data_IF_966014809415
#
_entry.id   IF_966014809415
#
_cell.length_a   1.000
_cell.length_b   1.000
_cell.length_c   1.000
_cell.angle_alpha   90.00
_cell.angle_beta   90.00
_cell.angle_gamma   90.00
#
_symmetry.space_group_name_H-M   'P 1'
#
loop_
_entity.id
_entity.type
_entity.pdbx_description
1 polymer ?
#
# COMPACT_ATOMS: atom_id res chain seq x y z
N UNK A 1 1.65 -18.91 5.73
CA UNK A 1 2.96 -19.42 4.90
C UNK A 1 2.38 -20.50 4.18
N UNK A 2 2.49 -21.86 5.20
CA UNK A 2 1.99 -23.39 4.53
C UNK A 2 0.81 -23.41 3.80
N UNK A 3 -0.37 -22.64 4.25
CA UNK A 3 -1.40 -22.80 3.20
C UNK A 3 -1.51 -21.97 2.20
N UNK A 4 -0.71 -20.69 1.54
CA UNK A 4 -0.81 -20.32 0.56
C UNK A 4 -0.13 -21.06 -0.16
N UNK A 5 1.42 -21.63 -0.18
CA UNK A 5 2.45 -22.22 -0.89
C UNK A 5 1.18 -23.92 -1.07
N UNK A 6 0.41 -24.36 -0.35
CA UNK A 6 -0.36 -25.54 -0.68
C UNK A 6 -1.44 -25.07 -1.48
N UNK A 7 -2.21 -23.77 -1.67
CA UNK A 7 -2.97 -23.63 -2.57
C UNK A 7 -2.14 -23.52 -3.79
N UNK A 8 -0.98 -22.10 -3.94
CA UNK A 8 -0.11 -22.11 -5.21
C UNK A 8 0.41 -23.16 -5.87
N UNK A 9 0.13 -24.72 -4.88
CA UNK A 9 0.59 -26.19 -5.94
C UNK A 9 -0.70 -26.39 -6.21
N UNK A 10 -1.54 -26.43 -5.62
CA UNK A 10 -3.17 -26.78 -6.16
C UNK A 10 -3.35 -25.69 -7.41
N UNK A 11 -3.23 -25.08 -7.77
CA UNK A 11 -3.32 -23.53 -8.83
C UNK A 11 -2.46 -24.38 -9.65
N UNK A 12 -0.92 -24.57 -9.31
CA UNK A 12 -0.28 -25.11 -10.52
C UNK A 12 -0.31 -26.62 -11.36
N UNK A 13 -0.96 -27.89 -10.27
CA UNK A 13 -1.73 -28.86 -10.78
C UNK A 13 -2.56 -28.49 -11.19
N UNK A 14 -3.57 -27.22 -11.02
CA UNK A 14 -4.96 -27.41 -12.02
C UNK A 14 -4.98 -27.09 -13.07
N UNK A 15 -3.99 -25.80 -13.00
CA UNK A 15 -3.24 -25.38 -14.58
C UNK A 15 -2.66 -25.98 -15.80
N UNK A 16 -1.86 -27.16 -15.16
CA UNK A 16 -1.83 -27.82 -16.24
C UNK A 16 -2.57 -28.52 -16.35
N UNK A 17 -3.90 -29.56 -15.63
CA UNK A 17 -4.74 -30.31 -16.02
C UNK A 17 -5.56 -29.20 -17.69
N UNK A 18 -5.87 -27.85 -16.93
CA UNK A 18 -6.53 -26.93 -17.89
C UNK A 18 -6.23 -26.74 -19.60
N UNK A 19 -4.62 -26.93 -19.17
CA UNK A 19 -3.72 -26.82 -20.78
C UNK A 19 -4.21 -28.25 -21.37
N UNK A 20 -4.38 -29.31 -20.32
CA UNK A 20 -4.96 -30.48 -21.54
C UNK A 20 -6.12 -30.30 -22.63
N UNK A 21 -6.82 -29.26 -22.09
CA UNK A 21 -8.00 -28.76 -22.77
C UNK A 21 -7.58 -28.04 -24.08
N UNK A 22 -7.77 -27.95 -25.49
CA UNK A 22 -7.20 -27.45 -26.74
C UNK A 22 -8.08 -25.67 -26.78
N UNK A 23 -8.72 -25.73 -26.16
CA UNK A 23 -9.94 -24.54 -26.06
C UNK A 23 -8.94 -23.53 -24.95
N UNK A 24 -8.63 -23.81 -23.98
CA UNK A 24 -8.00 -22.92 -23.24
C UNK A 24 -6.63 -22.54 -23.26
N UNK A 25 -5.96 -23.06 -24.04
CA UNK A 25 -4.23 -22.84 -24.15
C UNK A 25 -3.78 -21.94 -24.64
N UNK A 26 -4.46 -21.27 -25.39
CA UNK A 26 -4.66 -19.69 -25.85
C UNK A 26 -4.48 -18.64 -24.57
N UNK A 27 -4.74 -18.94 -23.83
CA UNK A 27 -4.73 -18.19 -21.84
C UNK A 27 -3.55 -18.58 -21.18
N UNK A 28 -2.75 -19.17 -21.90
CA UNK A 28 -1.24 -18.97 -21.10
C UNK A 28 -1.31 -19.31 -19.22
N UNK A 29 -2.54 -20.41 -19.22
CA UNK A 29 -3.16 -20.50 -17.60
C UNK A 29 -2.02 -20.27 -16.43
N UNK A 30 -0.73 -21.89 -16.89
CA UNK A 30 0.46 -22.17 -15.93
C UNK A 30 0.92 -20.82 -16.13
N UNK A 31 1.64 -19.86 -17.50
CA UNK A 31 2.01 -18.94 -16.84
C UNK A 31 1.94 -17.43 -16.07
N UNK A 32 0.42 -17.67 -16.28
CA UNK A 32 -0.49 -16.75 -15.16
C UNK A 32 -0.33 -16.95 -13.74
N UNK A 33 -0.49 -18.31 -13.35
CA UNK A 33 -0.10 -18.92 -12.37
C UNK A 33 1.33 -18.95 -11.80
N UNK A 34 2.27 -18.73 -12.60
CA UNK A 34 3.61 -18.38 -12.00
C UNK A 34 3.91 -17.42 -11.70
N UNK A 35 3.55 -16.06 -12.63
CA UNK A 35 3.54 -14.98 -12.40
C UNK A 35 2.91 -14.56 -10.81
N UNK A 36 1.65 -15.05 -10.77
CA UNK A 36 0.85 -14.91 -9.57
C UNK A 36 1.68 -15.40 -8.18
N UNK A 37 2.36 -16.90 -8.27
CA UNK A 37 2.97 -17.16 -7.32
C UNK A 37 3.74 -16.04 -6.86
N UNK A 38 5.00 -15.58 -7.69
CA UNK A 38 6.27 -14.58 -7.89
C UNK A 38 5.53 -13.37 -7.01
N UNK A 39 4.32 -13.20 -7.01
CA UNK A 39 3.98 -11.92 -6.59
C UNK A 39 3.44 -11.87 -5.29
N UNK A 40 2.45 -13.03 -5.03
CA UNK A 40 2.18 -13.65 -3.67
C UNK A 40 3.47 -13.93 -3.02
N UNK A 41 4.61 -15.08 -3.20
CA UNK A 41 5.88 -15.00 -2.05
C UNK A 41 6.37 -13.79 -1.64
N UNK A 42 5.93 -12.35 -2.67
CA UNK A 42 6.45 -10.91 -2.33
C UNK A 42 5.70 -10.68 -1.07
N UNK A 43 3.94 -10.87 -1.13
CA UNK A 43 2.78 -10.21 -0.37
C UNK A 43 3.38 -11.40 0.93
N UNK A 44 3.56 -12.22 0.91
CA UNK A 44 3.82 -13.29 2.54
C UNK A 44 5.17 -13.18 3.38
N UNK A 45 6.02 -12.20 3.35
CA UNK A 45 6.99 -11.63 3.44
C UNK A 45 7.43 -10.55 4.22
N UNK A 46 7.09 -10.19 5.23
CA UNK A 46 6.48 -8.34 5.88
C UNK A 46 7.90 -7.68 5.76
N UNK A 47 9.55 -8.58 5.67
CA UNK A 47 10.86 -7.72 5.60
C UNK A 47 10.56 -6.91 4.19
N UNK A 48 9.69 -7.21 3.18
CA UNK A 48 9.96 -6.37 1.99
C UNK A 48 9.41 -5.35 2.05
N UNK A 49 7.75 -5.51 3.04
CA UNK A 49 6.93 -4.66 3.35
C UNK A 49 7.79 -3.32 4.54
N UNK A 50 8.58 -3.77 5.27
CA UNK A 50 9.39 -2.76 6.04
C UNK A 50 10.40 -2.08 5.05
N UNK A 51 11.16 -2.97 4.25
CA UNK A 51 12.20 -2.37 2.85
C UNK A 51 11.49 -1.25 2.70
N UNK A 52 10.15 -1.44 1.70
CA UNK A 52 9.34 -0.69 1.25
C UNK A 52 8.51 0.66 2.28
N UNK A 53 8.49 0.21 3.25
CA UNK A 53 8.77 1.81 3.94
C UNK A 53 9.56 2.66 4.18
N UNK A 54 10.77 1.63 4.55
CA UNK A 54 11.96 2.57 5.03
C UNK A 54 12.70 3.40 3.78
N UNK A 55 12.16 2.49 2.49
CA UNK A 55 12.41 3.87 0.66
C UNK A 55 11.19 4.55 1.00
N UNK A 56 10.28 4.44 1.02
CA UNK A 56 9.49 5.30 1.03
C UNK A 56 9.75 6.73 1.83
N UNK A 57 10.25 6.49 3.49
CA UNK A 57 10.25 7.20 4.03
C UNK A 57 11.61 8.75 3.79
N UNK A 58 12.69 7.84 2.62
CA UNK A 58 13.64 8.29 1.92
C UNK A 58 13.27 9.36 1.30
N UNK A 59 12.40 8.50 0.14
CA UNK A 59 11.58 9.26 -0.89
C UNK A 59 11.21 10.62 -0.34
N UNK A 60 10.48 10.45 0.64
CA UNK A 60 9.33 11.66 1.24
C UNK A 60 10.18 12.45 2.52
N UNK A 61 11.31 12.23 2.53
CA UNK A 61 12.17 13.25 3.77
C UNK A 61 12.09 14.35 3.83
N UNK A 62 12.14 15.16 2.15
CA UNK A 62 11.44 16.61 2.14
C UNK A 62 9.77 17.03 2.28
N UNK A 63 9.01 16.24 1.90
CA UNK A 63 7.55 16.52 2.00
C UNK A 63 6.83 16.48 3.52
N UNK A 64 6.56 17.77 4.06
CA UNK A 64 6.19 17.57 5.12
C UNK A 64 4.87 17.75 5.21
N UNK A 65 3.88 16.67 4.51
CA UNK A 65 2.44 16.42 4.14
C UNK A 65 2.43 15.37 4.24
N UNK A 66 3.57 14.32 3.91
CA UNK A 66 3.30 12.88 3.48
C UNK A 66 4.21 12.25 4.85
N UNK A 67 3.83 11.83 5.28
CA UNK A 67 4.33 10.59 6.32
C UNK A 67 4.35 9.13 5.99
N UNK A 68 5.36 7.90 6.69
CA UNK A 68 4.84 6.88 6.43
C UNK A 68 5.41 6.28 7.66
N UNK A 69 4.55 5.31 8.77
CA UNK A 69 5.54 4.37 9.45
C UNK A 69 6.92 3.59 9.40
N UNK A 70 7.23 3.65 10.46
CA UNK A 70 9.47 3.64 10.59
C UNK A 70 8.82 1.96 11.17
N UNK A 71 9.55 1.28 10.36
CA UNK A 71 9.70 -0.51 10.54
C UNK A 71 10.68 -0.34 12.11
N UNK A 72 10.52 -0.80 13.31
CA UNK A 72 11.36 -1.26 14.09
C UNK A 72 11.63 -2.28 14.23
N UNK A 73 13.01 -1.93 14.06
CA UNK A 73 14.18 -3.26 13.89
C UNK A 73 14.45 -3.46 14.93
N UNK A 74 14.98 -5.21 15.93
CA UNK A 74 14.67 -6.21 15.34
C UNK A 74 13.59 -7.11 15.33
N UNK A 75 12.08 -6.12 15.42
CA UNK A 75 11.26 -6.89 15.49
C UNK A 75 10.24 -6.87 14.52
N UNK A 76 10.93 -6.66 13.17
CA UNK A 76 10.87 -7.22 11.74
C UNK A 76 11.01 -8.51 11.30
N UNK A 77 10.00 -9.09 11.34
CA UNK A 77 10.66 -10.57 10.64
C UNK A 77 9.93 -11.49 9.51
N UNK A 78 9.86 -12.62 8.75
CA UNK A 78 9.02 -12.87 7.86
C UNK A 78 7.57 -12.44 8.15
N UNK A 79 6.67 -12.88 9.14
CA UNK A 79 5.74 -13.05 9.59
C UNK A 79 4.94 -12.27 10.59
N UNK A 80 5.91 -10.60 11.03
CA UNK A 80 5.76 -10.46 11.81
C UNK A 80 6.36 -9.06 11.19
N UNK A 81 5.54 -7.57 11.05
CA UNK A 81 6.09 -6.36 11.39
C UNK A 81 6.09 -5.54 12.27
N UNK A 82 6.38 -5.07 13.00
CA UNK A 82 6.20 -3.69 13.69
C UNK A 82 6.72 -2.77 13.50
N UNK A 83 5.90 -1.33 13.37
CA UNK A 83 6.29 -0.09 13.39
C UNK A 83 5.79 1.38 14.26
N UNK A 84 5.80 2.18 14.08
CA UNK A 84 5.59 3.18 14.42
C UNK A 84 3.74 3.67 14.68
N UNK A 85 3.20 3.89 16.18
CA UNK A 85 1.81 3.75 15.81
C UNK A 85 1.71 5.37 15.35
N UNK A 86 0.72 5.35 14.44
CA UNK A 86 -0.24 7.13 14.00
C UNK A 86 -1.01 7.19 14.40
N UNK A 87 -1.77 8.39 15.32
CA UNK A 87 -2.48 8.60 15.77
C UNK A 87 -3.79 9.39 14.76
N UNK A 88 -4.18 8.74 13.76
CA UNK A 88 -4.92 9.27 12.80
C UNK A 88 -6.08 8.41 12.34
N UNK A 89 -7.14 9.48 11.81
CA UNK A 89 -7.88 8.67 10.96
C UNK A 89 -8.27 8.09 9.76
N UNK A 90 -8.89 7.18 8.98
CA UNK A 90 -8.90 6.65 7.54
C UNK A 90 -9.47 8.00 6.44
N UNK A 91 -8.60 7.76 5.21
CA UNK A 91 -9.30 9.14 4.77
C UNK A 91 -10.68 8.92 4.30
N UNK A 92 -11.12 7.91 4.59
CA UNK A 92 -12.39 7.93 4.06
C UNK A 92 -13.45 8.52 4.79
N UNK A 93 -13.18 8.58 6.16
CA UNK A 93 -13.51 9.77 7.43
C UNK A 93 -13.95 10.86 6.53
N UNK A 94 -13.22 11.71 5.89
CA UNK A 94 -13.43 13.06 5.12
C UNK A 94 -13.95 12.86 3.97
N UNK A 95 -14.24 12.26 3.42
CA UNK A 95 -14.86 11.95 1.78
C UNK A 95 -15.86 12.17 1.55
N UNK A 96 -17.05 12.49 3.40
CA UNK A 96 -18.19 12.93 3.42
C UNK A 96 -19.01 14.15 3.18
N UNK A 97 -20.25 14.23 2.48
CA UNK A 97 -20.23 15.61 2.23
C UNK A 97 -20.42 16.43 3.15
N UNK A 98 -20.70 16.33 4.45
CA UNK A 98 -20.62 17.07 5.69
C UNK A 98 -19.16 17.29 6.54
N UNK A 99 -18.08 16.99 5.25
CA UNK A 99 -16.78 17.58 5.96
C UNK A 99 -16.52 18.82 4.98
N UNK A 100 -15.86 19.60 5.53
CA UNK A 100 -15.71 21.44 5.03
C UNK A 100 -14.83 21.09 3.40
N UNK A 101 -15.63 21.47 2.29
CA UNK A 101 -15.06 21.39 1.07
C UNK A 101 -13.43 21.75 0.75
N UNK A 102 -13.14 23.27 1.76
CA UNK A 102 -11.98 23.05 1.53
C UNK A 102 -10.96 22.34 2.22
N UNK A 103 -11.47 21.37 3.73
CA UNK A 103 -10.45 20.50 3.79
C UNK A 103 -10.66 19.05 2.44
N UNK A 104 -11.48 18.57 1.97
CA UNK A 104 -11.57 17.72 0.84
C UNK A 104 -10.64 18.17 -0.07
N UNK A 105 -10.90 19.40 -0.38
CA UNK A 105 -10.15 19.80 -1.85
C UNK A 105 -8.42 19.98 -1.07
N UNK A 106 -8.11 19.97 0.05
CA UNK A 106 -6.52 20.00 0.74
C UNK A 106 -6.31 18.53 0.51
N UNK A 107 -7.27 17.70 1.05
CA UNK A 107 -6.93 16.33 1.12
C UNK A 107 -6.53 15.29 -0.27
N UNK A 108 -7.15 15.78 -0.87
CA UNK A 108 -7.15 15.36 -2.52
C UNK A 108 -5.87 15.36 -3.31
N UNK A 109 -5.61 17.64 -3.38
CA UNK A 109 -4.65 18.24 -3.61
C UNK A 109 -2.91 17.04 -3.08
N UNK A 110 -2.96 17.03 -1.85
CA UNK A 110 -2.19 16.36 -0.88
C UNK A 110 -2.11 15.11 -1.59
N UNK A 111 -3.15 13.82 -2.16
CA UNK A 111 -2.80 12.84 -2.26
C UNK A 111 -2.52 12.57 -3.88
N UNK A 112 -2.90 13.76 -4.34
CA UNK A 112 -2.46 13.46 -6.15
C UNK A 112 -0.94 14.34 -6.63
N UNK A 113 -0.89 14.75 -5.38
CA UNK A 113 0.76 15.19 -5.02
C UNK A 113 1.46 14.23 -5.10
N UNK A 114 1.42 13.50 -3.80
CA UNK A 114 1.86 11.93 -3.59
C UNK A 114 2.14 11.03 -4.86
N UNK A 115 0.94 10.96 -5.18
CA UNK A 115 0.73 9.86 -6.16
C UNK A 115 1.61 10.31 -7.41
N UNK A 116 1.76 11.69 -7.93
CA UNK A 116 2.42 12.02 -9.20
C UNK A 116 3.97 12.15 -8.25
N UNK A 117 4.58 12.49 -7.28
CA UNK A 117 5.74 12.29 -6.88
C UNK A 117 6.18 10.82 -6.98
N UNK A 118 5.68 9.67 -6.67
CA UNK A 118 6.13 8.29 -6.42
C UNK A 118 6.44 7.83 -8.45
N UNK A 119 4.92 8.13 -8.90
CA UNK A 119 5.09 7.74 -10.42
C UNK A 119 6.52 8.71 -10.90
N UNK A 120 6.79 10.15 -11.03
CA UNK A 120 7.35 10.46 -11.76
C UNK A 120 8.51 10.97 -11.21
N UNK A 121 8.54 11.43 -10.21
CA UNK A 121 10.01 11.63 -9.69
C UNK A 121 10.55 10.62 -8.94
N UNK A 122 9.75 9.85 -7.89
CA UNK A 122 10.40 8.80 -7.49
C UNK A 122 10.87 7.48 -8.20
N UNK A 123 9.82 7.33 -9.17
CA UNK A 123 9.62 5.89 -9.80
C UNK A 123 9.79 4.68 -9.07
N UNK A 124 9.07 4.72 -7.58
CA UNK A 124 8.41 3.79 -6.93
C UNK A 124 7.05 4.50 -6.49
N UNK A 125 6.43 3.48 -6.33
CA UNK A 125 5.00 3.80 -6.15
C UNK A 125 4.28 2.29 -5.37
N UNK A 126 3.66 3.13 -4.61
CA UNK A 126 3.14 2.27 -3.73
C UNK A 126 1.46 1.61 -4.38
N UNK A 127 1.70 0.00 -4.30
CA UNK A 127 0.39 -0.18 -5.71
C UNK A 127 -0.89 -0.69 -5.42
N UNK A 128 -1.24 0.36 -3.71
CA UNK A 128 -2.62 -0.29 -3.37
C UNK A 128 -2.48 0.90 -2.47
N UNK A 129 -3.51 1.97 -2.78
CA UNK A 129 -3.52 3.43 -2.42
C UNK A 129 -5.55 3.44 -2.01
N UNK A 130 -5.84 2.20 -1.89
CA UNK A 130 -6.92 2.27 -0.82
C UNK A 130 -7.49 3.31 0.23
N UNK A 131 -8.77 3.88 0.30
CA UNK A 131 -8.93 4.37 1.21
C UNK A 131 -8.43 3.43 3.04
N UNK A 132 -8.30 2.49 2.89
CA UNK A 132 -7.88 1.87 3.91
C UNK A 132 -6.31 1.94 4.36
N UNK A 133 -5.35 2.21 3.59
CA UNK A 133 -3.83 2.15 3.56
C UNK A 133 -3.73 3.92 3.56
N UNK A 134 -4.77 4.65 3.60
CA UNK A 134 -4.14 6.11 3.70
C UNK A 134 -5.08 6.79 4.66
N UNK A 135 -4.34 7.39 5.71
CA UNK A 135 -4.60 7.79 7.15
C UNK A 135 -4.38 9.38 6.80
N UNK A 136 -5.20 10.22 7.79
CA UNK A 136 -4.66 11.95 7.33
C UNK A 136 -4.98 12.10 9.11
N UNK A 137 -4.03 12.73 9.78
CA UNK A 137 -3.30 13.39 10.64
C UNK A 137 -4.20 14.93 10.64
N UNK A 138 -4.22 15.18 11.86
CA UNK A 138 -4.41 17.08 12.07
C UNK A 138 -5.84 17.35 11.26
N UNK A 139 -6.54 16.50 10.70
CA UNK A 139 -7.90 17.36 9.85
C UNK A 139 -9.01 17.95 10.52
N UNK A 140 -8.93 17.63 11.95
CA UNK A 140 -9.84 17.68 13.21
C UNK A 140 -9.78 19.31 13.72
N UNK A 141 -8.59 19.82 13.47
CA UNK A 141 -7.75 21.07 13.75
C UNK A 141 -8.28 22.27 12.57
N UNK A 142 -8.18 21.80 11.79
CA UNK A 142 -8.48 22.23 10.84
C UNK A 142 -9.34 24.00 9.93
N UNK A 143 -8.34 24.74 10.67
CA UNK A 143 -9.09 26.27 10.35
C UNK A 143 -8.34 26.62 11.84
N UNK A 144 -8.48 25.79 12.80
CA UNK A 144 -7.93 26.51 14.25
C UNK A 144 -6.58 26.86 14.63
N UNK A 145 -5.59 25.98 14.64
CA UNK A 145 -4.72 26.05 14.18
C UNK A 145 -3.47 25.80 13.09
N UNK A 146 -3.25 26.92 12.72
CA UNK A 146 -2.57 26.71 11.03
C UNK A 146 -1.22 26.05 11.03
N UNK A 147 -0.43 25.83 12.67
CA UNK A 147 0.66 25.40 12.51
C UNK A 147 0.76 23.28 12.36
N UNK A 148 -0.47 23.02 13.27
CA UNK A 148 -1.05 21.88 12.83
C UNK A 148 -0.87 21.57 11.29
N UNK A 149 0.01 21.32 10.65
CA UNK A 149 -0.57 21.00 9.21
C UNK A 149 -1.08 19.57 9.26
N UNK A 150 -2.21 19.35 8.40
CA UNK A 150 -2.44 18.22 7.48
C UNK A 150 -1.69 17.29 7.20
N UNK A 151 -1.24 16.13 7.79
CA UNK A 151 -0.47 15.02 7.04
C UNK A 151 -1.53 13.97 6.51
N UNK A 152 -0.73 13.33 5.12
CA UNK A 152 -1.20 12.45 4.71
C UNK A 152 -0.07 11.09 5.62
N UNK A 153 -0.55 9.71 6.15
CA UNK A 153 0.28 8.95 6.54
C UNK A 153 -0.28 7.75 5.70
#
# INVERSE_FOLDING_TARGET
>A
VQQVQMDLFLMKIGSWFLELFPGIRWLSVTEIVEEFEKLMVQQIDLRYEAKNLEHFHLNFKGTDYVRFPLPLHPFVTKNVLVETFEESKPISHYLHIETKRELRQKIAKMGMDMLLKMVFVDNFVHADLHPGNILVQGAEHFGDHPEEGTVIV
#
